data_IF_131034329013
#
_entry.id   IF_131034329013
#
_cell.length_a   1.000
_cell.length_b   1.000
_cell.length_c   1.000
_cell.angle_alpha   90.00
_cell.angle_beta   90.00
_cell.angle_gamma   90.00
#
_symmetry.space_group_name_H-M   'P 1'
#
loop_
_entity.id
_entity.type
_entity.pdbx_description
1 polymer ?
#
# COMPACT_ATOMS: atom_id res chain seq x y z
N UNK A 1 -16.01 -16.31 -18.72
CA UNK A 1 -15.22 -15.88 -17.19
C UNK A 1 -16.08 -15.26 -16.50
N UNK A 2 -15.84 -15.52 -15.51
CA UNK A 2 -16.60 -14.91 -13.90
C UNK A 2 -16.59 -13.56 -13.99
N UNK A 3 -17.70 -12.61 -14.16
CA UNK A 3 -18.00 -11.25 -14.04
C UNK A 3 -17.62 -10.53 -12.95
N UNK A 4 -17.22 -9.80 -13.13
CA UNK A 4 -16.30 -8.23 -11.83
C UNK A 4 -17.15 -7.60 -11.49
N UNK A 5 -17.27 -7.59 -10.28
CA UNK A 5 -18.37 -6.93 -9.77
C UNK A 5 -17.69 -5.57 -9.07
N UNK A 6 -16.53 -6.54 -8.14
CA UNK A 6 -15.75 -5.17 -7.33
C UNK A 6 -14.56 -5.31 -7.64
N UNK A 7 -13.67 -4.24 -7.64
CA UNK A 7 -12.48 -3.69 -7.83
C UNK A 7 -12.01 -3.67 -6.91
N UNK A 8 -10.76 -3.87 -6.20
CA UNK A 8 -10.03 -3.67 -5.30
C UNK A 8 -8.68 -3.49 -5.98
N UNK A 9 -8.33 -1.66 -5.41
CA UNK A 9 -6.75 -1.27 -5.41
C UNK A 9 -6.13 -1.50 -4.32
N UNK A 10 -4.72 -1.54 -4.65
CA UNK A 10 -3.82 -1.58 -3.33
C UNK A 10 -3.53 0.41 -3.55
N UNK A 11 -2.53 0.64 -2.58
CA UNK A 11 -1.90 1.79 -2.32
C UNK A 11 -0.71 2.29 -3.03
N UNK A 12 0.23 1.73 -1.87
CA UNK A 12 1.63 1.87 -2.59
C UNK A 12 1.84 1.50 -3.87
N UNK A 13 2.46 2.21 -4.49
CA UNK A 13 3.31 1.82 -5.91
C UNK A 13 2.52 1.64 -6.85
N UNK A 14 0.79 1.86 -6.63
CA UNK A 14 -0.14 2.01 -7.18
C UNK A 14 -0.66 2.82 -7.59
N UNK A 15 -1.04 3.44 -6.73
CA UNK A 15 -1.96 4.86 -7.06
C UNK A 15 -0.39 5.94 -6.08
N UNK A 16 0.03 6.02 -5.05
CA UNK A 16 0.78 6.76 -4.53
C UNK A 16 2.28 5.87 -5.01
N UNK A 17 3.25 7.45 -5.27
CA UNK A 17 4.61 6.36 -4.83
C UNK A 17 4.86 6.67 -3.51
N UNK A 18 5.69 5.66 -3.16
CA UNK A 18 6.69 5.18 -1.91
C UNK A 18 8.18 4.98 -2.38
N UNK A 19 9.22 5.84 -1.48
CA UNK A 19 10.31 5.51 -1.62
C UNK A 19 11.16 6.43 -0.67
N UNK A 20 11.41 5.05 0.65
CA UNK A 20 12.09 5.87 1.92
C UNK A 20 13.53 6.72 1.35
N UNK A 21 14.20 6.07 0.51
CA UNK A 21 15.49 7.01 -0.38
C UNK A 21 15.13 8.06 -0.42
N UNK A 22 14.17 8.56 -0.37
CA UNK A 22 14.41 9.90 -1.13
C UNK A 22 14.32 11.17 -0.37
N UNK A 23 14.14 11.18 1.19
CA UNK A 23 14.51 11.89 2.11
C UNK A 23 15.93 11.76 2.34
N UNK A 24 16.29 10.31 2.28
CA UNK A 24 17.17 9.67 3.24
C UNK A 24 18.44 10.21 1.99
N UNK A 25 18.63 10.15 0.98
CA UNK A 25 19.30 10.52 -0.15
C UNK A 25 20.02 12.06 0.34
N UNK A 26 19.31 12.97 1.13
CA UNK A 26 19.80 14.26 1.79
C UNK A 26 20.55 14.00 3.29
N UNK A 27 19.50 13.06 3.93
CA UNK A 27 19.95 12.39 5.06
C UNK A 27 21.14 12.00 5.33
N UNK A 28 21.37 11.36 4.68
CA UNK A 28 22.75 9.90 4.68
C UNK A 28 23.20 10.30 2.85
N UNK A 29 23.75 11.58 2.34
CA UNK A 29 24.31 11.46 1.30
C UNK A 29 25.41 10.51 0.62
N UNK A 30 25.63 9.42 1.28
CA UNK A 30 26.32 8.60 1.08
C UNK A 30 25.94 7.67 0.82
N UNK A 31 25.33 6.78 -0.96
CA UNK A 31 25.21 5.52 -1.19
C UNK A 31 24.97 4.13 -0.06
N UNK A 32 26.35 4.19 0.28
CA UNK A 32 26.79 2.75 0.59
C UNK A 32 26.19 2.90 2.44
N UNK A 33 26.10 3.97 2.86
CA UNK A 33 25.98 3.87 4.16
C UNK A 33 24.67 4.06 4.21
N UNK A 34 23.73 4.77 3.25
CA UNK A 34 22.46 4.77 3.13
C UNK A 34 22.07 3.33 3.31
N UNK A 35 22.09 2.60 2.11
CA UNK A 35 22.15 0.97 1.76
C UNK A 35 21.68 0.26 2.78
N UNK A 36 23.04 0.73 3.85
CA UNK A 36 23.93 0.09 4.82
C UNK A 36 22.79 0.19 5.90
N UNK A 37 22.42 1.36 5.84
CA UNK A 37 21.12 1.71 6.95
C UNK A 37 19.73 1.37 7.29
N UNK A 38 19.45 0.88 5.83
CA UNK A 38 18.26 0.36 5.40
C UNK A 38 18.28 -1.26 5.43
N UNK A 39 20.04 -2.26 5.08
CA UNK A 39 19.40 -2.85 5.43
C UNK A 39 20.19 -3.29 6.86
N UNK A 40 20.57 -2.36 7.94
CA UNK A 40 20.93 -3.57 9.40
C UNK A 40 19.87 -2.50 10.52
N UNK A 41 19.52 -1.41 9.83
CA UNK A 41 18.49 -0.46 10.81
C UNK A 41 17.26 -0.10 10.82
N UNK A 42 16.65 0.38 9.91
CA UNK A 42 15.52 0.82 9.30
C UNK A 42 15.38 0.06 8.27
N UNK A 43 15.22 -1.01 9.06
CA UNK A 43 15.04 -2.71 7.71
C UNK A 43 13.30 -2.34 7.11
N UNK A 44 13.13 -3.32 6.10
CA UNK A 44 11.87 -3.80 5.64
C UNK A 44 11.11 -4.33 6.44
N UNK A 45 11.71 -5.48 7.51
CA UNK A 45 11.16 -6.00 8.38
C UNK A 45 10.35 -5.49 9.40
N UNK A 46 11.25 -4.33 10.03
CA UNK A 46 11.55 -3.50 10.53
C UNK A 46 10.09 -2.45 10.61
N UNK A 47 10.15 -1.98 9.22
CA UNK A 47 9.00 -1.08 8.62
C UNK A 47 7.74 -1.54 8.74
N UNK A 48 7.79 -2.82 7.85
CA UNK A 48 6.05 -3.81 8.00
C UNK A 48 5.44 -3.60 9.34
N UNK A 49 6.28 -3.80 10.85
CA UNK A 49 5.56 -3.92 11.75
C UNK A 49 4.45 -3.11 11.87
N UNK A 50 5.13 -2.00 11.49
CA UNK A 50 4.28 -0.73 11.73
C UNK A 50 2.98 -0.77 10.90
N UNK A 51 2.70 -1.45 9.70
CA UNK A 51 1.73 -1.85 8.67
C UNK A 51 0.64 -2.87 9.73
N UNK A 52 1.48 -3.73 10.31
CA UNK A 52 0.93 -4.54 11.54
C UNK A 52 0.29 -3.92 12.89
N UNK A 53 0.47 -2.63 13.32
CA UNK A 53 -0.03 -1.71 14.33
C UNK A 53 0.84 -1.75 14.95
N UNK A 54 2.57 -1.73 15.21
CA UNK A 54 3.52 -1.51 15.90
C UNK A 54 3.26 0.29 15.28
N UNK A 55 3.41 0.63 17.02
CA UNK A 55 2.91 2.63 17.25
C UNK A 55 4.76 2.86 17.03
N UNK A 56 5.20 3.75 16.82
CA UNK A 56 6.06 4.77 16.09
C UNK A 56 7.02 4.87 17.01
N UNK A 57 6.46 5.30 18.56
CA UNK A 57 7.59 5.61 19.78
C UNK A 57 7.79 4.25 19.84
N UNK A 58 7.39 3.17 19.99
CA UNK A 58 7.96 1.49 20.51
C UNK A 58 8.68 1.70 19.40
N UNK A 59 8.71 1.47 17.71
CA UNK A 59 9.69 1.26 16.60
C UNK A 59 10.88 2.07 17.08
N UNK A 60 10.62 3.33 17.15
CA UNK A 60 11.78 4.00 17.25
C UNK A 60 12.49 3.82 18.53
N UNK A 61 12.11 3.54 19.62
CA UNK A 61 13.18 3.39 21.31
C UNK A 61 13.53 2.07 21.06
N UNK A 62 13.12 0.72 20.44
CA UNK A 62 13.54 -0.68 19.77
C UNK A 62 14.76 -0.30 18.82
N UNK A 63 14.79 0.58 17.55
CA UNK A 63 16.54 0.95 17.44
C UNK A 63 17.02 1.88 17.68
N UNK A 64 16.67 2.52 18.86
CA UNK A 64 17.79 3.68 19.41
C UNK A 64 18.19 2.52 21.26
N UNK A 65 18.09 1.96 21.42
CA UNK A 65 18.45 0.76 21.86
C UNK A 65 19.33 0.21 21.65
N UNK A 66 19.64 -0.65 20.45
CA UNK A 66 20.34 -0.89 19.74
C UNK A 66 21.36 -0.53 18.77
N UNK A 67 20.90 0.95 18.39
CA UNK A 67 21.97 1.61 17.40
C UNK A 67 21.56 3.10 18.21
N UNK A 68 22.03 3.66 19.30
CA UNK A 68 22.25 5.25 20.05
C UNK A 68 22.93 6.25 18.86
N UNK A 69 23.65 5.88 18.67
CA UNK A 69 24.80 6.53 17.21
C UNK A 69 23.80 6.89 16.01
N UNK A 70 23.12 6.41 16.25
CA UNK A 70 21.58 6.41 15.10
C UNK A 70 20.72 7.23 14.99
N UNK A 71 20.50 7.38 16.25
CA UNK A 71 18.75 7.66 16.56
C UNK A 71 18.71 8.99 16.04
N UNK A 72 19.27 10.00 15.63
CA UNK A 72 19.10 11.10 14.68
C UNK A 72 17.91 10.77 13.44
N UNK A 73 19.12 9.50 12.79
CA UNK A 73 18.74 8.70 11.66
C UNK A 73 17.01 7.74 11.89
N UNK A 74 17.41 7.38 12.86
CA UNK A 74 15.83 6.47 13.13
C UNK A 74 14.49 7.35 13.14
N UNK A 75 15.02 8.67 14.20
CA UNK A 75 13.33 9.68 13.61
C UNK A 75 13.17 9.76 12.48
N UNK A 76 14.47 10.37 11.79
CA UNK A 76 13.93 10.75 10.83
C UNK A 76 13.05 10.13 9.40
N UNK A 77 13.00 9.01 9.78
CA UNK A 77 12.46 7.68 8.81
C UNK A 77 10.72 8.79 9.06
N UNK A 78 10.34 8.27 10.12
CA UNK A 78 8.74 8.70 10.64
C UNK A 78 8.77 10.06 10.52
N UNK A 79 9.40 11.08 10.58
CA UNK A 79 9.45 12.66 10.55
C UNK A 79 9.30 12.86 9.77
N UNK A 80 10.28 12.38 8.03
CA UNK A 80 9.95 12.82 6.62
C UNK A 80 9.24 11.78 5.91
N UNK A 81 8.40 11.16 6.71
CA UNK A 81 7.34 9.93 5.92
C UNK A 81 6.94 10.33 4.43
N UNK A 82 6.42 11.77 5.23
CA UNK A 82 5.36 12.54 4.01
C UNK A 82 6.76 12.76 2.86
N UNK A 83 8.03 12.68 3.02
CA UNK A 83 8.96 12.99 1.26
C UNK A 83 9.03 11.60 1.20
N UNK A 84 8.45 10.60 1.52
CA UNK A 84 8.94 9.37 0.59
C UNK A 84 7.78 9.36 0.06
N UNK A 85 6.71 9.53 -0.01
CA UNK A 85 5.29 10.08 -1.32
C UNK A 85 5.21 10.82 -1.74
N UNK A 86 5.59 11.19 -2.55
CA UNK A 86 5.98 12.76 -3.11
C UNK A 86 4.79 12.78 -4.24
N UNK A 87 4.09 12.19 -4.51
CA UNK A 87 3.57 12.31 -6.05
C UNK A 87 2.48 10.93 -5.96
N UNK A 88 1.37 10.74 -6.96
CA UNK A 88 0.57 10.37 -6.97
C UNK A 88 1.16 9.73 -8.29
N UNK A 89 0.28 8.23 -9.22
CA UNK A 89 0.50 8.23 -10.23
C UNK A 89 -0.94 8.38 -10.93
N UNK A 90 -0.95 9.73 -11.76
CA UNK A 90 -2.23 10.21 -11.99
C UNK A 90 -2.68 9.28 -13.30
N UNK A 91 -2.04 8.92 -14.26
CA UNK A 91 -2.95 7.58 -15.09
C UNK A 91 -3.79 6.26 -14.18
N UNK A 92 -2.65 6.14 -12.98
CA UNK A 92 -3.74 4.92 -12.36
C UNK A 92 -5.00 5.62 -11.16
N UNK A 93 -4.48 7.02 -10.82
CA UNK A 93 -5.57 7.76 -10.28
C UNK A 93 -6.94 7.88 -11.15
N UNK A 94 -6.51 8.09 -12.82
CA UNK A 94 -7.88 8.57 -13.56
C UNK A 94 -8.52 7.47 -13.75
N UNK A 95 -7.64 5.96 -13.86
CA UNK A 95 -8.61 4.79 -13.85
C UNK A 95 -9.35 4.48 -12.86
N UNK A 96 -8.77 4.65 -11.37
CA UNK A 96 -9.55 3.94 -10.29
C UNK A 96 -11.07 5.44 -10.27
N UNK A 97 -10.71 6.67 -10.43
CA UNK A 97 -11.99 7.34 -11.08
C UNK A 97 -12.98 7.24 -11.60
N UNK A 98 -12.31 6.96 -13.02
CA UNK A 98 -13.26 6.34 -14.21
C UNK A 98 -14.09 5.37 -13.68
N UNK A 99 -13.30 4.44 -13.01
CA UNK A 99 -14.27 2.99 -12.75
C UNK A 99 -15.43 3.75 -11.73
N UNK A 100 -14.90 4.55 -10.54
CA UNK A 100 -15.99 4.97 -9.70
C UNK A 100 -17.10 6.10 -10.61
N UNK A 101 -16.53 6.69 -11.43
CA UNK A 101 -17.66 7.31 -12.15
C UNK A 101 -18.68 6.88 -13.18
N UNK A 102 -18.03 5.70 -13.79
CA UNK A 102 -18.92 4.56 -13.80
C UNK A 102 -19.73 3.66 -13.26
N UNK A 103 -19.89 3.97 -12.21
CA UNK A 103 -20.93 3.37 -11.23
C UNK A 103 -20.04 2.06 -10.88
N UNK A 104 -18.99 1.86 -11.25
CA UNK A 104 -18.19 0.30 -10.55
C UNK A 104 -18.11 0.43 -9.32
N UNK A 105 -18.02 -0.64 -8.57
CA UNK A 105 -17.94 -0.92 -6.79
C UNK A 105 -16.10 -0.68 -6.83
N UNK A 106 -15.94 0.09 -5.80
CA UNK A 106 -14.30 0.30 -5.79
C UNK A 106 -14.17 0.75 -4.25
N UNK A 107 -13.17 -0.08 -4.09
CA UNK A 107 -12.73 -0.01 -2.40
C UNK A 107 -11.12 -0.43 -2.84
N UNK A 108 -10.98 -0.30 -1.37
CA UNK A 108 -8.85 -0.30 -1.69
C UNK A 108 -8.36 -1.34 -0.20
N UNK A 109 -7.28 -1.79 -0.41
CA UNK A 109 -6.67 -2.87 0.77
C UNK A 109 -5.06 -2.44 0.41
N UNK A 110 -4.65 -2.37 1.71
CA UNK A 110 -3.25 -1.55 1.58
C UNK A 110 -2.52 -2.16 2.51
N UNK A 111 -1.27 -2.56 2.66
CA UNK A 111 -0.54 -2.46 3.97
C UNK A 111 0.46 -1.35 4.31
N UNK A 112 -0.23 -0.57 5.56
CA UNK A 112 0.08 0.88 5.78
C UNK A 112 -0.42 1.14 7.45
N UNK A 113 0.52 1.75 7.75
CA UNK A 113 0.16 2.03 9.17
C UNK A 113 -0.83 3.09 9.52
N UNK A 114 -1.53 3.35 10.18
CA UNK A 114 -3.08 3.75 10.54
C UNK A 114 -2.58 5.21 10.45
N UNK A 115 -1.74 5.83 10.81
CA UNK A 115 -1.16 7.29 11.46
C UNK A 115 -0.56 8.07 9.86
N UNK A 116 0.13 7.55 9.76
CA UNK A 116 0.51 7.78 8.21
C UNK A 116 -0.46 7.48 7.16
N UNK A 117 -1.04 6.31 7.16
CA UNK A 117 -2.59 6.58 5.80
C UNK A 117 -3.57 7.86 6.47
N UNK A 118 -3.85 8.27 7.85
CA UNK A 118 -4.36 9.29 8.26
C UNK A 118 -3.41 10.63 7.70
N UNK A 119 -2.42 10.80 7.14
CA UNK A 119 -1.37 11.82 6.54
C UNK A 119 -1.74 11.86 5.03
N UNK A 120 -1.61 10.39 4.74
CA UNK A 120 -1.81 10.06 3.04
C UNK A 120 -3.52 10.94 2.21
N UNK A 121 -4.34 10.48 3.44
CA UNK A 121 -5.38 10.74 3.30
C UNK A 121 -5.66 12.65 2.75
N UNK A 122 -5.06 12.87 3.59
CA UNK A 122 -4.96 14.75 3.75
C UNK A 122 -4.08 15.26 2.51
N UNK A 123 -2.88 14.58 2.14
CA UNK A 123 -2.36 14.95 0.84
C UNK A 123 -2.73 13.94 -0.21
N UNK A 124 -3.62 13.78 -0.32
CA UNK A 124 -4.09 12.73 -1.72
C UNK A 124 -5.86 12.94 -1.07
N UNK A 125 -6.20 13.69 -1.57
CA UNK A 125 -8.05 13.88 -1.19
C UNK A 125 -8.70 12.45 -2.26
N UNK A 126 -8.46 11.99 -3.32
CA UNK A 126 -8.35 11.24 -4.28
C UNK A 126 -8.58 9.86 -3.13
N UNK A 127 -7.64 9.62 -2.02
CA UNK A 127 -8.01 8.39 -1.11
C UNK A 127 -9.26 8.00 -0.51
N UNK A 128 -10.27 9.48 -0.43
CA UNK A 128 -11.33 9.29 0.26
C UNK A 128 -12.81 9.03 -1.06
N UNK A 129 -12.31 8.92 -1.96
CA UNK A 129 -13.57 8.46 -3.13
C UNK A 129 -14.00 7.03 -3.54
N UNK A 130 -13.45 6.03 -3.23
CA UNK A 130 -13.93 4.69 -2.68
C UNK A 130 -14.78 4.71 -1.66
N UNK A 131 -15.55 3.88 -1.81
CA UNK A 131 -16.71 4.04 -0.39
C UNK A 131 -15.97 3.42 0.60
N UNK A 132 -15.06 3.29 0.92
CA UNK A 132 -14.23 2.21 2.09
C UNK A 132 -12.72 1.69 1.41
N UNK A 133 -11.79 1.88 2.68
CA UNK A 133 -10.93 0.64 2.68
C UNK A 133 -10.58 -0.04 3.73
N UNK A 134 -9.90 -0.75 3.78
CA UNK A 134 -9.27 -1.92 4.86
C UNK A 134 -7.65 -1.15 4.94
N UNK A 135 -6.67 -0.55 6.01
CA UNK A 135 -5.78 -0.26 6.61
C UNK A 135 -5.32 -1.45 7.64
N UNK A 136 -4.40 -2.36 6.86
CA UNK A 136 -3.63 -3.03 7.82
C UNK A 136 -3.09 -2.70 9.41
N UNK A 137 -2.75 -1.75 9.14
CA UNK A 137 -2.32 -1.07 10.47
C UNK A 137 -3.27 -0.74 11.27
N UNK A 138 -4.27 -0.53 11.08
CA UNK A 138 -6.36 -0.87 11.98
C UNK A 138 -6.03 -1.99 12.14
N UNK A 139 -6.42 -2.93 11.34
CA UNK A 139 -7.70 -3.99 11.49
C UNK A 139 -6.55 -5.49 12.17
N UNK A 140 -5.23 -5.40 12.18
CA UNK A 140 -3.83 -6.18 12.54
C UNK A 140 -3.51 -6.97 12.08
N UNK A 141 -3.94 -7.45 10.67
CA UNK A 141 -4.01 -8.00 9.62
C UNK A 141 -2.78 -7.86 8.36
N UNK A 142 -2.44 -8.73 7.92
CA UNK A 142 -1.40 -7.59 6.35
C UNK A 142 -1.52 -8.77 5.41
N UNK A 143 -1.29 -8.14 4.09
CA UNK A 143 -1.11 -9.28 2.95
C UNK A 143 0.16 -9.86 2.87
N UNK A 144 0.72 -10.38 2.74
CA UNK A 144 -0.33 -11.33 1.49
C UNK A 144 -0.91 -12.48 2.43
N UNK A 145 -1.28 -12.56 3.95
CA UNK A 145 -2.25 -13.43 4.65
C UNK A 145 -3.84 -13.10 3.86
N UNK A 146 -4.00 -14.23 3.86
CA UNK A 146 -5.40 -14.50 3.54
C UNK A 146 -6.62 -14.25 3.81
N UNK A 147 -6.15 -13.94 5.51
CA UNK A 147 -7.15 -13.63 6.84
C UNK A 147 -7.70 -12.01 5.98
N UNK A 148 -6.39 -11.39 5.72
CA UNK A 148 -6.83 -9.65 4.94
C UNK A 148 -8.19 -9.91 4.47
N UNK A 149 -8.04 -10.21 3.11
CA UNK A 149 -8.55 -10.51 1.89
C UNK A 149 -9.55 -11.03 2.32
N UNK A 150 -9.85 -12.14 3.16
CA UNK A 150 -11.54 -12.55 3.68
C UNK A 150 -12.34 -11.73 4.56
N UNK A 151 -11.29 -10.90 5.69
CA UNK A 151 -11.98 -9.62 6.20
C UNK A 151 -12.21 -8.77 5.56
N UNK A 152 -11.41 -8.35 4.32
CA UNK A 152 -12.15 -6.91 3.31
C UNK A 152 -13.39 -7.40 2.66
N UNK A 153 -13.41 -8.66 2.02
CA UNK A 153 -14.32 -8.95 1.75
C UNK A 153 -15.34 -8.96 2.77
N UNK A 154 -15.43 -9.90 3.46
CA UNK A 154 -17.01 -9.31 4.86
C UNK A 154 -16.80 -8.04 4.78
N UNK A 155 -16.06 -7.22 5.02
CA UNK A 155 -16.65 -5.71 5.58
C UNK A 155 -17.19 -5.26 4.93
N UNK A 156 -16.94 -5.48 3.78
CA UNK A 156 -17.37 -4.60 2.43
C UNK A 156 -18.72 -5.76 1.41
N UNK A 157 -18.79 -6.87 1.95
CA UNK A 157 -19.84 -7.45 1.47
C UNK A 157 -19.94 -8.01 -0.10
N UNK A 158 -18.23 -8.18 -0.20
CA UNK A 158 -17.72 -8.44 -1.79
C UNK A 158 -18.15 -9.90 -1.66
N UNK A 159 -18.16 -10.15 -3.05
CA UNK A 159 -18.25 -12.30 -3.31
C UNK A 159 -16.44 -12.41 -3.99
N UNK A 160 -15.69 -12.98 -3.81
CA UNK A 160 -14.15 -12.68 -3.72
C UNK A 160 -13.97 -13.33 -5.14
N UNK A 161 -14.96 -14.60 -5.74
CA UNK A 161 -15.09 -15.05 -7.62
C UNK A 161 -15.21 -13.91 -8.43
N UNK A 162 -15.95 -12.86 -7.65
CA UNK A 162 -16.67 -11.50 -8.25
C UNK A 162 -15.95 -10.07 -8.18
N UNK A 163 -14.40 -10.51 -7.30
CA UNK A 163 -13.39 -9.29 -6.90
C UNK A 163 -12.43 -9.44 -7.65
N UNK A 164 -12.03 -8.63 -8.45
CA UNK A 164 -10.53 -8.27 -9.16
C UNK A 164 -9.38 -7.65 -8.17
N UNK A 165 -8.54 -7.91 -7.26
CA UNK A 165 -7.54 -6.96 -6.33
C UNK A 165 -6.47 -6.61 -7.73
N UNK A 166 -5.99 -5.74 -7.49
CA UNK A 166 -4.55 -4.61 -8.04
C UNK A 166 -3.93 -4.37 -7.45
N UNK A 167 -2.32 -4.82 -7.34
CA UNK A 167 -0.95 -4.63 -6.67
C UNK A 167 -0.14 -4.87 -7.32
N UNK A 168 1.05 -4.07 -6.98
CA UNK A 168 2.28 -4.34 -7.49
C UNK A 168 3.11 -5.48 -6.54
N UNK A 169 2.71 -5.80 -5.74
CA UNK A 169 3.52 -7.16 -4.99
C UNK A 169 3.05 -8.27 -5.72
N UNK A 170 3.43 -9.25 -6.32
CA UNK A 170 3.38 -10.94 -6.56
C UNK A 170 3.11 -11.39 -5.48
N UNK A 171 3.45 -11.12 -4.43
CA UNK A 171 2.97 -11.97 -2.48
C UNK A 171 1.40 -11.62 -2.41
N UNK A 172 1.48 -10.39 -3.02
CA UNK A 172 -0.09 -9.94 -2.34
C UNK A 172 -1.21 -10.26 -3.55
N UNK A 173 -0.87 -10.30 -5.20
CA UNK A 173 -1.55 -10.89 -5.56
C UNK A 173 -1.82 -12.85 -5.49
N UNK A 174 -0.69 -12.61 -5.43
CA UNK A 174 -0.77 -14.17 -4.84
C UNK A 174 -1.59 -15.30 -3.84
N UNK A 175 -1.30 -13.80 -2.64
CA UNK A 175 -2.40 -14.16 -1.59
C UNK A 175 -4.08 -13.99 -1.69
N UNK A 176 -4.32 -12.93 -2.78
CA UNK A 176 -5.99 -12.41 -3.57
C UNK A 176 -6.13 -13.94 -3.82
N UNK A 177 -5.27 -14.58 -4.55
CA UNK A 177 -5.82 -15.58 -5.49
C UNK A 177 -6.34 -16.86 -4.79
N UNK A 178 -5.49 -17.17 -3.80
CA UNK A 178 -5.47 -18.28 -2.53
C UNK A 178 -6.55 -17.80 -1.66
N UNK A 179 -6.92 -16.53 -1.84
CA UNK A 179 -8.46 -16.07 -1.06
C UNK A 179 -9.45 -16.40 -2.09
N UNK A 180 -9.41 -16.76 -3.65
CA UNK A 180 -10.04 -16.90 -4.34
C UNK A 180 -10.51 -16.05 -5.03
N UNK A 181 -10.06 -14.69 -5.14
CA UNK A 181 -9.93 -13.63 -5.88
C UNK A 181 -9.64 -13.83 -6.98
N UNK A 182 -10.14 -12.95 -8.04
CA UNK A 182 -9.51 -12.32 -9.21
C UNK A 182 -7.83 -11.79 -8.80
N UNK A 183 -7.06 -11.48 -9.35
CA UNK A 183 -5.76 -10.35 -9.01
C UNK A 183 -4.86 -10.49 -10.54
N UNK A 184 -4.52 -8.97 -10.35
CA UNK A 184 -3.60 -8.71 -11.57
C UNK A 184 -2.54 -7.59 -11.06
N UNK A 185 -1.09 -8.32 -11.19
CA UNK A 185 -0.32 -7.85 -10.82
C UNK A 185 0.22 -6.59 -11.78
N UNK A 186 -0.13 -5.33 -11.47
CA UNK A 186 0.26 -4.10 -11.84
C UNK A 186 1.44 -3.22 -11.81
N UNK A 187 2.22 -3.29 -12.86
CA UNK A 187 3.33 -3.07 -13.55
C UNK A 187 3.16 -1.57 -14.50
N UNK A 188 2.02 -0.64 -14.05
CA UNK A 188 1.67 0.43 -14.84
C UNK A 188 0.33 0.93 -15.51
N UNK A 189 -0.32 1.58 -15.59
CA UNK A 189 -1.53 2.17 -15.79
C UNK A 189 -1.99 1.61 -16.99
N UNK A 190 -1.31 1.42 -18.43
CA UNK A 190 -1.56 1.26 -19.50
C UNK A 190 -1.82 -0.67 -19.73
N UNK A 191 -0.94 -1.08 -18.78
CA UNK A 191 -1.16 -2.85 -18.71
C UNK A 191 -2.47 -3.04 -17.94
N UNK A 192 -3.21 -2.23 -16.76
CA UNK A 192 -4.02 -2.63 -15.97
C UNK A 192 -5.11 -2.01 -17.04
N UNK A 193 -5.41 -1.10 -17.78
CA UNK A 193 -6.63 -1.19 -18.57
C UNK A 193 -6.46 -2.05 -19.02
N UNK A 194 -5.61 -2.88 -19.88
CA UNK A 194 -5.82 -3.75 -20.87
C UNK A 194 -5.93 -5.14 -19.80
N UNK A 195 -5.61 -5.16 -18.84
CA UNK A 195 -5.68 -6.64 -18.42
C UNK A 195 -7.44 -6.07 -17.38
N UNK A 196 -7.68 -5.18 -17.19
CA UNK A 196 -9.38 -4.60 -16.73
C UNK A 196 -9.98 -5.22 -18.56
N UNK A 197 -9.55 -4.88 -18.91
CA UNK A 197 -10.68 -5.14 -20.49
C UNK A 197 -10.52 -6.17 -20.60
N UNK A 198 -9.39 -7.02 -20.25
CA UNK A 198 -9.30 -8.78 -20.32
C UNK A 198 -10.24 -9.71 -19.62
N UNK A 199 -10.40 -8.87 -18.37
CA UNK A 199 -11.50 -9.48 -17.34
C UNK A 199 -13.18 -8.48 -17.69
N UNK A 200 -13.75 -7.96 -18.73
CA UNK A 200 -14.97 -7.51 -19.09
C UNK A 200 -14.74 -5.94 -18.78
N UNK A 201 -13.92 -5.72 -17.75
CA UNK A 201 -14.18 -4.37 -17.25
C UNK A 201 -13.62 -3.01 -18.28
N UNK A 202 -14.16 -1.99 -18.27
CA UNK A 202 -14.07 -0.91 -19.19
C UNK A 202 -13.52 0.30 -18.56
N UNK A 203 -11.94 0.49 -18.26
CA UNK A 203 -11.38 1.08 -17.40
C UNK A 203 -11.33 2.66 -18.52
#
# INVERSE_FOLDING_TARGET
>A
MTEIRHIVFDIGKVLIHYDPNLPFSRIIPDPAERADFFARVCTHDWNIEQDRGRNWADAEALLIAEFPKKEAHIRAFRKHWAEMVPHAYEDSVSIMTGLIDSGRDVTMLTNFAADTFAEARKMYPFLNLPRGVTVSGEVGLIKPDVAIYERHAVDFGLSPEHSVFIDDSLANVEGARAAGWQAVHFTGAEKLKADLQGLGVSA
#
